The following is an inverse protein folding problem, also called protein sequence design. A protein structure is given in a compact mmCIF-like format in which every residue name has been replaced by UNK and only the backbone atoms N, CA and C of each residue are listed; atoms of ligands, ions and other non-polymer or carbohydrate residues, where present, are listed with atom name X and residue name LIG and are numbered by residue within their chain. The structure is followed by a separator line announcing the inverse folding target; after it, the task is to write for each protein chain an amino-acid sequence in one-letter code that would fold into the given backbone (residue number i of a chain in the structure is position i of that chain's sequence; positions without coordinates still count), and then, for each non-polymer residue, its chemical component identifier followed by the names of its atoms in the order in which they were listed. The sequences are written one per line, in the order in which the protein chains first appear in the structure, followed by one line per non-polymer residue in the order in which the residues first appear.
data_IF_767585105403
#
_entry.id   IF_767585105403
#
_cell.length_a   1.000
_cell.length_b   1.000
_cell.length_c   1.000
_cell.angle_alpha   90.00
_cell.angle_beta   90.00
_cell.angle_gamma   90.00
#
_symmetry.space_group_name_H-M   'P 1'
#
loop_
_entity.id
_entity.type
_entity.pdbx_description
1 polymer ?
#
# COMPACT_ATOMS: atom_id res chain seq x y z
N UNK A 1 22.02 -4.43 -26.62
CA UNK A 1 20.89 -4.92 -25.57
C UNK A 1 21.29 -4.77 -23.76
N UNK A 2 22.69 -5.17 -23.21
CA UNK A 2 22.94 -4.99 -22.19
C UNK A 2 23.05 -3.71 -21.20
N UNK A 3 23.25 -2.69 -22.02
CA UNK A 3 23.07 -1.22 -21.94
C UNK A 3 21.86 -0.94 -21.22
N UNK A 4 20.50 -1.06 -22.06
CA UNK A 4 19.25 -0.96 -21.59
C UNK A 4 18.86 -1.75 -19.99
N UNK A 5 19.65 -2.59 -19.36
CA UNK A 5 18.83 -3.38 -18.48
C UNK A 5 19.92 -3.02 -17.40
N UNK A 6 21.03 -2.27 -17.80
CA UNK A 6 21.85 -1.85 -16.56
C UNK A 6 21.33 -0.33 -16.32
N UNK A 7 20.98 -0.09 -16.94
CA UNK A 7 19.83 1.71 -17.19
C UNK A 7 18.90 1.51 -16.04
N UNK A 8 18.30 0.26 -16.18
CA UNK A 8 17.19 0.01 -15.45
C UNK A 8 17.23 -0.05 -14.16
N UNK A 9 18.29 -1.04 -14.09
CA UNK A 9 18.47 -1.63 -12.59
C UNK A 9 19.02 0.02 -11.57
N UNK A 10 19.96 0.43 -12.40
CA UNK A 10 20.60 2.02 -11.70
C UNK A 10 19.57 2.75 -11.63
N UNK A 11 18.44 2.90 -12.49
CA UNK A 11 17.09 3.93 -12.04
C UNK A 11 16.72 3.22 -11.06
N UNK A 12 16.25 1.95 -11.13
CA UNK A 12 15.80 1.76 -9.72
C UNK A 12 15.79 1.85 -8.57
N UNK A 13 18.18 1.64 -8.20
CA UNK A 13 18.52 2.13 -7.59
C UNK A 13 18.24 3.54 -7.09
N UNK A 14 18.25 4.32 -7.64
CA UNK A 14 18.06 5.63 -7.67
C UNK A 14 16.99 6.11 -7.11
N UNK A 15 15.73 5.11 -7.42
CA UNK A 15 13.96 5.49 -7.25
C UNK A 15 14.51 5.06 -5.06
N UNK A 16 14.65 4.02 -5.35
CA UNK A 16 14.99 3.50 -4.04
C UNK A 16 15.68 4.48 -3.06
N UNK A 17 16.84 4.76 -3.34
CA UNK A 17 17.63 5.81 -2.40
C UNK A 17 16.79 7.09 -2.23
N UNK A 18 16.33 7.58 -3.09
CA UNK A 18 15.55 8.93 -3.16
C UNK A 18 14.48 8.84 -2.28
N UNK A 19 13.32 7.10 -2.29
CA UNK A 19 12.63 6.85 -1.09
C UNK A 19 12.79 6.74 0.32
N UNK A 20 13.93 5.83 0.68
CA UNK A 20 14.82 5.51 1.68
C UNK A 20 15.29 7.56 2.31
N UNK A 21 15.80 7.94 1.16
CA UNK A 21 16.40 9.25 2.13
C UNK A 21 15.16 10.11 2.59
N UNK A 22 14.13 10.35 1.61
CA UNK A 22 12.91 11.02 2.27
C UNK A 22 12.07 10.60 3.15
N UNK A 23 11.77 8.81 3.40
CA UNK A 23 11.47 8.53 4.46
C UNK A 23 12.27 8.72 6.08
N UNK A 24 13.62 8.68 5.82
CA UNK A 24 14.58 8.36 7.49
C UNK A 24 14.15 10.39 7.65
N UNK A 25 14.67 11.41 6.24
CA UNK A 25 14.62 12.64 6.84
C UNK A 25 13.41 13.13 7.09
N UNK A 26 11.92 12.50 6.83
CA UNK A 26 10.27 12.95 7.39
C UNK A 26 10.54 12.27 9.06
N UNK A 27 10.83 10.81 8.79
CA UNK A 27 11.24 10.42 10.27
C UNK A 27 11.69 10.99 11.87
N UNK A 28 13.35 11.49 10.97
CA UNK A 28 14.33 11.65 11.64
C UNK A 28 14.18 13.55 12.50
N UNK A 29 13.22 13.78 11.37
CA UNK A 29 12.34 15.83 11.17
C UNK A 29 11.28 15.19 12.80
N UNK A 30 10.77 14.38 12.42
CA UNK A 30 9.40 14.23 13.66
C UNK A 30 9.77 13.46 15.09
N UNK A 31 11.01 13.22 15.13
CA UNK A 31 11.79 12.36 16.14
C UNK A 31 12.56 13.40 17.12
N UNK A 32 12.54 14.59 17.17
CA UNK A 32 13.75 15.33 17.64
C UNK A 32 13.46 15.36 19.00
N UNK A 33 12.18 15.00 19.91
CA UNK A 33 11.88 14.90 21.31
C UNK A 33 11.44 13.96 21.73
N UNK A 34 11.77 13.22 22.52
CA UNK A 34 11.13 11.96 23.51
C UNK A 34 9.99 11.78 23.98
N UNK A 35 9.40 11.10 23.01
CA UNK A 35 7.85 10.80 23.33
C UNK A 35 7.22 10.22 25.07
N UNK A 36 8.56 10.11 25.70
CA UNK A 36 8.09 9.49 27.44
C UNK A 36 8.42 10.88 28.10
N UNK A 37 9.65 11.57 28.10
CA UNK A 37 9.66 12.38 28.60
C UNK A 37 10.43 14.33 28.59
N UNK A 38 10.04 14.02 27.16
CA UNK A 38 9.54 15.40 26.26
C UNK A 38 11.38 15.95 26.01
N UNK A 39 12.17 15.57 26.85
CA UNK A 39 13.61 15.92 26.15
C UNK A 39 14.10 15.44 24.97
N UNK A 40 15.29 16.26 24.75
CA UNK A 40 15.71 15.99 23.33
C UNK A 40 16.21 14.54 22.91
N UNK A 41 16.36 13.92 21.85
CA UNK A 41 16.44 12.77 21.43
C UNK A 41 18.37 13.19 20.53
N UNK A 42 19.07 12.06 21.18
CA UNK A 42 19.84 11.96 19.90
C UNK A 42 20.10 10.55 18.50
N UNK A 43 21.02 10.76 17.79
CA UNK A 43 20.95 9.86 16.81
C UNK A 43 21.89 8.70 17.58
N UNK A 44 21.71 7.68 17.54
CA UNK A 44 22.21 6.34 17.38
C UNK A 44 23.57 6.39 17.00
N UNK A 45 25.12 6.08 17.50
CA UNK A 45 25.88 5.48 16.71
C UNK A 45 26.12 4.30 16.24
N UNK A 46 25.03 3.32 16.81
CA UNK A 46 25.45 1.63 16.52
C UNK A 46 24.13 1.17 15.39
N UNK A 47 22.47 2.15 15.71
CA UNK A 47 21.86 1.68 14.61
C UNK A 47 20.56 2.55 14.46
N UNK A 48 20.27 1.98 13.08
CA UNK A 48 18.95 3.32 12.91
C UNK A 48 18.26 3.87 13.66
N UNK A 49 18.60 4.62 14.85
CA UNK A 49 17.75 4.86 15.74
C UNK A 49 17.72 5.99 16.30
N UNK A 50 16.92 6.49 17.24
CA UNK A 50 17.36 7.67 18.34
C UNK A 50 16.97 7.51 19.30
N UNK A 51 18.41 8.11 20.43
CA UNK A 51 17.83 7.35 21.81
C UNK A 51 18.03 9.11 22.58
N UNK A 52 16.67 8.83 23.87
CA UNK A 52 16.78 9.83 24.86
C UNK A 52 17.93 9.49 25.94
N UNK A 53 18.91 10.68 26.28
CA UNK A 53 20.11 10.09 27.28
C UNK A 53 19.42 10.92 28.76
N UNK A 54 18.08 11.09 28.18
CA UNK A 54 17.83 11.65 29.65
C UNK A 54 17.02 9.71 30.42
N UNK A 55 15.98 9.24 30.03
CA UNK A 55 15.57 8.03 30.04
C UNK A 55 15.27 7.08 29.43
N UNK A 56 16.31 6.96 28.51
CA UNK A 56 17.00 5.58 27.64
C UNK A 56 15.79 5.26 26.67
N UNK A 57 14.36 6.21 26.52
CA UNK A 57 13.96 5.52 25.82
C UNK A 57 14.18 5.58 24.04
N UNK A 58 14.14 4.51 23.18
CA UNK A 58 14.60 4.33 21.94
C UNK A 58 13.43 4.24 21.18
N UNK A 59 13.74 5.06 19.84
CA UNK A 59 12.75 4.67 19.08
C UNK A 59 13.86 4.38 17.42
N UNK A 60 12.68 3.67 17.08
CA UNK A 60 13.23 2.92 15.35
C UNK A 60 12.75 3.48 13.90
N UNK A 61 12.87 3.68 12.92
CA UNK A 61 12.08 4.04 11.76
C UNK A 61 10.46 3.40 11.69
N UNK A 62 9.79 4.13 11.92
CA UNK A 62 8.35 3.37 12.02
C UNK A 62 8.06 3.00 10.42
N UNK A 63 7.74 1.77 10.24
CA UNK A 63 6.77 1.99 9.16
C UNK A 63 5.49 1.29 9.21
N UNK A 64 4.00 1.60 8.69
CA UNK A 64 3.01 1.52 8.21
C UNK A 64 2.87 0.73 7.32
N UNK A 65 2.57 -0.40 7.52
CA UNK A 65 1.63 -1.61 6.38
C UNK A 65 0.20 -1.35 5.94
N UNK A 66 0.09 -1.66 5.21
CA UNK A 66 -1.20 -1.22 4.92
C UNK A 66 -1.80 -2.55 2.67
N UNK A 67 -2.66 -2.51 3.06
CA UNK A 67 -2.70 -3.41 2.05
C UNK A 67 -3.43 -2.77 0.75
N UNK A 68 -3.31 -3.84 -0.51
CA UNK A 68 -3.90 -3.32 -1.87
C UNK A 68 -4.38 -4.20 -2.26
N UNK A 69 -5.79 -4.45 -2.36
CA UNK A 69 -6.56 -5.58 -2.99
C UNK A 69 -7.63 -5.81 -4.21
N UNK A 70 -7.20 -6.56 -5.00
CA UNK A 70 -7.63 -6.91 -6.13
C UNK A 70 -8.69 -7.71 -6.41
N UNK A 71 -9.91 -7.86 -6.03
CA UNK A 71 -10.77 -8.30 -5.79
C UNK A 71 -11.45 -8.64 -6.85
N UNK A 72 -11.54 -10.03 -7.19
CA UNK A 72 -11.54 -10.63 -8.59
C UNK A 72 -13.16 -11.70 -8.45
N UNK A 73 -13.62 -11.57 -9.57
CA UNK A 73 -15.05 -12.68 -9.75
C UNK A 73 -15.14 -13.33 -11.24
N UNK A 74 -14.15 -14.46 -11.19
CA UNK A 74 -14.06 -14.59 -13.04
C UNK A 74 -13.36 -13.42 -13.58
N UNK A 75 -13.98 -13.13 -14.45
CA UNK A 75 -12.98 -12.06 -15.74
C UNK A 75 -13.47 -10.67 -15.35
N UNK A 76 -13.83 -10.38 -13.86
CA UNK A 76 -14.06 -9.19 -13.26
C UNK A 76 -13.56 -9.06 -12.14
N UNK A 77 -13.05 -7.82 -11.88
CA UNK A 77 -12.19 -6.91 -10.96
C UNK A 77 -13.25 -6.09 -10.00
N UNK A 78 -12.92 -5.53 -9.27
CA UNK A 78 -13.79 -4.59 -8.31
C UNK A 78 -12.37 -2.98 -8.58
N UNK A 79 -12.86 -1.89 -9.26
CA UNK A 79 -12.28 -0.68 -8.85
C UNK A 79 -13.33 0.22 -8.24
N UNK A 80 -12.35 0.94 -7.77
CA UNK A 80 -13.17 1.96 -6.57
C UNK A 80 -12.29 3.70 -7.07
N UNK A 81 -12.89 4.66 -6.70
CA UNK A 81 -12.66 5.84 -6.76
C UNK A 81 -12.75 6.34 -4.97
N UNK A 82 -11.82 6.82 -4.33
CA UNK A 82 -11.74 7.97 -3.29
C UNK A 82 -12.14 9.15 -3.33
N UNK A 83 -13.47 9.18 -2.48
CA UNK A 83 -14.00 10.46 -2.53
C UNK A 83 -13.26 11.97 -1.42
N UNK A 84 -13.50 12.77 -2.06
CA UNK A 84 -12.75 13.81 -1.39
C UNK A 84 -11.37 13.88 -2.12
N UNK A 85 -10.74 13.04 -3.18
CA UNK A 85 -9.39 13.48 -4.00
C UNK A 85 -10.04 13.97 -5.64
N UNK A 86 -8.81 15.29 -5.74
CA UNK A 86 -8.30 15.98 -6.74
C UNK A 86 -8.83 15.50 -7.45
N UNK A 87 -7.67 13.92 -7.68
CA UNK A 87 -7.62 13.38 -8.95
C UNK A 87 -8.57 11.80 -8.97
N UNK A 88 -10.10 11.99 -9.67
CA UNK A 88 -10.69 10.86 -10.05
C UNK A 88 -10.21 9.17 -10.69
N UNK A 89 -9.07 9.30 -10.34
CA UNK A 89 -8.57 7.45 -10.83
C UNK A 89 -9.09 6.79 -10.06
N UNK A 90 -9.01 5.81 -10.76
CA UNK A 90 -9.61 4.29 -10.45
C UNK A 90 -8.59 3.75 -9.57
N UNK A 91 -8.70 3.17 -8.46
CA UNK A 91 -7.95 2.68 -7.15
C UNK A 91 -8.67 0.98 -7.30
N UNK A 92 -7.73 0.36 -6.63
CA UNK A 92 -8.05 -1.06 -5.95
C UNK A 92 -8.53 -0.74 -3.86
N UNK A 93 -8.98 -1.49 -3.56
CA UNK A 93 -9.54 -1.36 -2.22
C UNK A 93 -8.09 -1.60 -1.14
N UNK A 94 -7.87 -0.30 -0.68
CA UNK A 94 -6.81 -0.46 0.06
C UNK A 94 -7.05 0.11 1.80
N UNK A 95 -6.51 -0.13 2.59
CA UNK A 95 -6.50 -0.20 4.55
C UNK A 95 -5.07 -0.23 4.57
N UNK A 96 -4.92 0.54 6.15
CA UNK A 96 -3.69 0.36 6.66
C UNK A 96 -4.11 -1.09 7.90
N UNK A 97 -3.18 -1.80 7.89
CA UNK A 97 -3.14 -2.98 9.09
C UNK A 97 -3.16 -1.78 10.34
N UNK A 98 -4.17 -2.44 11.42
CA UNK A 98 -4.66 -2.26 12.47
C UNK A 98 -4.32 -2.75 13.72
N UNK A 99 -3.25 -2.51 14.83
CA UNK A 99 -2.60 -2.91 15.90
C UNK A 99 -3.23 -4.21 16.54
N UNK A 100 -2.36 -5.61 16.35
CA UNK A 100 -3.46 -6.94 16.74
C UNK A 100 -3.77 -7.94 15.25
N UNK A 101 -3.67 -7.22 14.26
CA UNK A 101 -4.03 -7.83 12.94
C UNK A 101 -2.71 -8.35 12.34
N UNK A 102 -3.20 -9.49 11.68
CA UNK A 102 -2.13 -9.99 10.70
C UNK A 102 -2.63 -9.25 9.18
N UNK A 103 -1.82 -9.26 8.60
CA UNK A 103 -1.95 -8.75 6.96
C UNK A 103 -3.43 -9.26 6.49
N UNK A 104 -3.41 -10.22 6.64
CA UNK A 104 -4.86 -10.97 5.83
C UNK A 104 -5.83 -11.01 6.85
N UNK A 105 -5.70 -10.67 7.74
CA UNK A 105 -7.17 -10.19 8.55
C UNK A 105 -7.68 -9.01 8.15
N UNK A 106 -6.42 -7.76 7.82
CA UNK A 106 -6.77 -6.80 7.48
C UNK A 106 -7.21 -6.64 6.26
N UNK A 107 -6.98 -7.53 4.98
CA UNK A 107 -7.18 -7.92 3.63
C UNK A 107 -9.50 -8.31 4.06
N UNK A 108 -9.48 -9.09 4.95
CA UNK A 108 -11.05 -9.62 4.75
C UNK A 108 -11.66 -7.83 5.80
N UNK A 109 -11.34 -7.42 6.55
CA UNK A 109 -11.50 -6.70 7.10
C UNK A 109 -12.00 -5.22 6.36
N UNK A 110 -11.20 -4.59 5.82
CA UNK A 110 -10.82 -3.84 5.00
C UNK A 110 -12.01 -3.87 3.56
N UNK A 111 -12.30 -5.10 3.09
CA UNK A 111 -12.80 -5.54 1.86
C UNK A 111 -14.52 -5.36 2.80
N UNK A 112 -14.57 -6.27 3.49
CA UNK A 112 -15.83 -5.50 4.53
C UNK A 112 -16.11 -4.37 4.61
N UNK A 113 -15.62 -3.58 5.03
CA UNK A 113 -15.85 -2.52 5.50
C UNK A 113 -16.11 -1.51 4.31
N UNK A 114 -15.54 -1.21 3.35
CA UNK A 114 -15.18 -0.63 2.05
C UNK A 114 -16.37 -1.02 1.08
N UNK A 115 -16.28 -2.32 0.40
CA UNK A 115 -17.73 -2.86 -0.42
C UNK A 115 -18.38 -3.94 -0.20
N UNK A 116 -18.37 -4.18 1.27
CA UNK A 116 -19.26 -4.85 2.33
C UNK A 116 -19.55 -6.37 1.34
N UNK A 117 -18.16 -7.09 1.03
CA UNK A 117 -17.80 -8.60 0.72
C UNK A 117 -17.15 -9.39 0.95
N UNK A 118 -17.74 -10.83 1.11
CA UNK A 118 -16.81 -11.67 2.16
C UNK A 118 -16.14 -12.16 0.57
N UNK A 119 -14.48 -12.46 0.99
CA UNK A 119 -13.03 -13.03 -0.27
C UNK A 119 -12.92 -14.36 0.38
N UNK A 120 -12.23 -14.69 -0.23
CA UNK A 120 -11.56 -16.46 0.38
C UNK A 120 -10.19 -15.81 -0.89
N UNK A 121 -9.44 -17.38 -0.78
CA UNK A 121 -8.36 -17.80 -1.77
C UNK A 121 -7.16 -16.20 -2.09
N UNK A 122 -6.84 -16.20 -1.08
CA UNK A 122 -5.84 -14.66 -0.71
C UNK A 122 -4.42 -15.10 -1.15
N UNK A 123 -3.90 -14.63 -2.32
CA UNK A 123 -3.06 -15.12 -3.25
C UNK A 123 -2.12 -13.32 -3.16
N UNK A 124 -0.71 -13.16 -2.51
CA UNK A 124 0.01 -12.69 -2.41
C UNK A 124 0.97 -12.29 -3.51
N UNK A 125 0.83 -11.26 -3.90
CA UNK A 125 1.49 -10.51 -4.92
C UNK A 125 2.88 -10.12 -5.05
N UNK A 126 3.06 -9.12 -4.07
CA UNK A 126 4.34 -8.17 -3.98
C UNK A 126 4.45 -7.28 -2.64
N UNK A 127 5.34 -7.02 -2.29
CA UNK A 127 5.38 -5.93 -1.31
C UNK A 127 5.91 -4.42 -1.99
N UNK A 128 5.77 -3.23 -1.46
CA UNK A 128 5.77 -1.96 -2.39
C UNK A 128 5.74 -0.69 -1.19
N UNK A 129 7.20 -0.25 -0.89
CA UNK A 129 8.02 0.99 0.01
C UNK A 129 6.91 2.12 -0.99
N UNK A 130 6.20 2.99 -0.27
CA UNK A 130 5.53 4.21 -1.02
C UNK A 130 5.73 5.57 -0.42
N UNK A 131 6.12 5.81 -1.72
CA UNK A 131 7.46 6.98 -1.91
C UNK A 131 6.75 8.71 -0.63
N UNK A 132 5.72 8.84 -0.81
CA UNK A 132 4.94 9.92 -0.19
C UNK A 132 4.60 9.60 1.29
N UNK A 133 4.96 8.38 1.78
CA UNK A 133 4.53 8.44 3.50
C UNK A 133 5.55 7.11 3.84
N UNK A 134 5.47 6.86 5.24
CA UNK A 134 5.63 5.59 5.64
C UNK A 134 5.53 4.17 5.55
N UNK A 135 4.51 4.35 4.30
CA UNK A 135 4.03 3.04 4.15
C UNK A 135 4.81 2.15 3.59
N UNK A 136 4.71 0.80 4.05
CA UNK A 136 5.01 -0.55 3.21
C UNK A 136 3.57 -0.85 2.58
N UNK A 137 3.22 -1.09 1.31
CA UNK A 137 1.84 -1.50 0.89
C UNK A 137 2.38 -3.32 0.65
N UNK A 138 1.54 -4.03 0.75
CA UNK A 138 1.28 -5.46 0.66
C UNK A 138 0.02 -5.67 -0.73
N UNK A 139 0.18 -6.20 -1.59
CA UNK A 139 -0.20 -6.26 -2.84
C UNK A 139 -0.80 -7.63 -2.93
N UNK A 140 -2.44 -8.05 -2.89
CA UNK A 140 -3.49 -9.63 -2.67
C UNK A 140 -3.72 -9.19 -4.11
N UNK A 141 -4.24 -10.57 -4.33
CA UNK A 141 -5.43 -11.13 -5.03
C UNK A 141 -6.28 -11.61 -4.23
N UNK A 142 -7.26 -11.62 -4.54
CA UNK A 142 -8.82 -12.96 -4.07
C UNK A 142 -9.71 -13.04 -4.70
N UNK A 143 -10.18 -13.83 -4.18
CA UNK A 143 -12.06 -14.22 -5.27
C UNK A 143 -13.20 -13.79 -3.98
N UNK A 144 -14.03 -13.21 -4.51
CA UNK A 144 -15.11 -13.23 -4.08
C UNK A 144 -16.00 -14.53 -3.38
N UNK A 145 -16.44 -14.34 -2.37
CA UNK A 145 -16.86 -15.59 -1.79
C UNK A 145 -18.38 -15.49 -1.27
N UNK A 146 -19.20 -16.03 -2.28
CA UNK A 146 -20.47 -15.71 -2.49
C UNK A 146 -21.16 -14.49 -3.12
N UNK A 147 -22.16 -14.04 -2.32
CA UNK A 147 -22.94 -13.13 -2.93
C UNK A 147 -21.86 -11.77 -3.47
N UNK A 148 -21.74 -11.43 -4.63
CA UNK A 148 -20.78 -10.53 -5.52
C UNK A 148 -22.06 -9.09 -5.02
N UNK A 149 -22.68 -8.75 -5.03
CA UNK A 149 -23.42 -7.24 -4.46
C UNK A 149 -22.86 -6.90 -3.53
N UNK A 150 -22.38 -5.38 -4.30
CA UNK A 150 -21.54 -4.09 -3.49
C UNK A 150 -22.20 -3.64 -2.50
N UNK A 151 -21.89 -3.10 -1.06
CA UNK A 151 -22.49 -1.92 -0.34
C UNK A 151 -21.25 -1.43 -0.12
N UNK A 152 -21.12 -0.03 -0.87
CA UNK A 152 -20.08 0.61 -0.68
C UNK A 152 -20.55 1.85 0.21
N UNK A 153 -19.44 1.91 1.22
CA UNK A 153 -18.98 2.81 2.32
C UNK A 153 -18.66 4.38 1.34
N UNK A 154 -20.05 5.48 1.59
CA UNK A 154 -19.87 6.33 0.89
C UNK A 154 -18.94 7.62 1.66
N UNK A 155 -18.45 7.17 3.06
CA UNK A 155 -17.85 8.29 3.61
C UNK A 155 -16.39 8.14 3.20
N UNK A 156 -15.81 6.74 2.63
CA UNK A 156 -14.40 6.55 1.72
C UNK A 156 -14.13 6.46 0.68
N UNK A 157 -15.65 6.12 -0.34
CA UNK A 157 -15.28 5.86 -1.56
C UNK A 157 -16.58 6.84 -2.44
N UNK A 158 -16.31 7.40 -3.26
CA UNK A 158 -17.54 7.90 -4.50
C UNK A 158 -17.97 7.17 -5.07
N UNK A 159 -17.21 5.52 -5.22
CA UNK A 159 -18.13 4.61 -6.21
C UNK A 159 -16.80 3.25 -5.99
N UNK A 160 -17.80 1.92 -6.56
CA UNK A 160 -16.92 0.87 -6.33
C UNK A 160 -17.50 0.39 -7.41
N UNK A 161 -17.13 -0.62 -8.34
CA UNK A 161 -17.82 -1.07 -9.43
C UNK A 161 -17.40 -2.48 -9.59
N UNK A 162 -17.88 -3.47 -10.24
CA UNK A 162 -17.50 -4.63 -11.02
C UNK A 162 -17.00 -4.45 -12.37
N UNK A 163 -15.58 -4.08 -12.73
CA UNK A 163 -15.09 -4.40 -14.07
C UNK A 163 -14.94 -4.94 -15.25
N UNK A 164 -15.38 -5.37 -16.13
CA UNK A 164 -14.50 -6.60 -17.19
C UNK A 164 -13.25 -6.35 -17.51
N UNK A 165 -12.31 -7.47 -17.18
CA UNK A 165 -10.89 -7.29 -17.64
C UNK A 165 -10.45 -6.44 -18.85
N UNK A 166 -11.18 -6.18 -19.78
CA UNK A 166 -10.96 -5.76 -21.55
C UNK A 166 -11.33 -4.13 -21.09
N UNK A 167 -12.08 -3.67 -20.16
CA UNK A 167 -12.33 -2.62 -19.83
C UNK A 167 -12.12 -1.64 -18.69
N UNK A 168 -10.59 -2.58 -18.59
CA UNK A 168 -10.26 -1.83 -17.52
C UNK A 168 -9.18 -0.46 -17.74
N UNK A 169 -9.27 0.50 -17.44
CA UNK A 169 -8.54 1.49 -18.46
C UNK A 169 -7.03 1.64 -18.10
N UNK A 170 -6.35 1.85 -18.93
CA UNK A 170 -5.19 2.36 -18.47
C UNK A 170 -4.46 3.78 -18.00
N UNK A 171 -4.34 4.01 -17.58
CA UNK A 171 -4.21 5.67 -16.37
C UNK A 171 -3.01 6.14 -16.18
N UNK A 172 -2.37 5.85 -17.21
CA UNK A 172 -0.61 5.95 -17.88
C UNK A 172 -0.26 5.88 -16.27
N UNK A 173 1.16 6.23 -15.92
CA UNK A 173 2.29 6.11 -15.42
C UNK A 173 1.70 4.85 -14.51
N UNK A 174 2.82 4.00 -14.22
CA UNK A 174 3.32 2.83 -13.82
C UNK A 174 4.32 2.69 -12.61
N UNK A 175 3.83 3.79 -11.69
CA UNK A 175 4.89 4.00 -10.17
C UNK A 175 4.01 3.21 -9.06
N UNK A 176 2.30 3.03 -9.43
CA UNK A 176 2.00 2.25 -8.39
C UNK A 176 1.78 0.72 -8.48
N UNK A 177 1.79 0.02 -7.24
CA UNK A 177 1.43 -1.50 -7.22
C UNK A 177 -0.06 -1.49 -7.48
N UNK A 178 -0.71 -0.03 -7.11
CA UNK A 178 -2.35 -0.67 -7.35
C UNK A 178 -2.62 -0.72 -9.15
N UNK A 179 -1.76 0.28 -9.73
CA UNK A 179 -1.85 0.40 -11.72
C UNK A 179 -1.08 -1.17 -11.77
N UNK A 180 0.07 -1.62 -11.06
CA UNK A 180 0.62 -2.09 -11.84
C UNK A 180 -0.33 -3.85 -11.73
N UNK A 181 -0.98 -3.63 -10.46
CA UNK A 181 -2.17 -4.78 -10.22
C UNK A 181 -2.99 -5.01 -11.14
N UNK A 182 -3.51 -4.05 -11.47
CA UNK A 182 -4.50 -3.89 -12.23
C UNK A 182 -4.28 -4.47 -13.85
N UNK A 183 -3.27 -3.90 -14.52
CA UNK A 183 -2.62 -4.05 -15.27
C UNK A 183 -2.20 -5.92 -15.87
N UNK A 184 -1.90 -6.13 -14.24
CA UNK A 184 -1.60 -7.76 -14.68
C UNK A 184 -3.31 -8.37 -14.65
N UNK A 185 -4.15 -8.16 -13.94
CA UNK A 185 -5.31 -8.70 -13.90
C UNK A 185 -5.71 -8.34 -15.12
N UNK A 186 -5.72 -7.18 -15.88
CA UNK A 186 -6.19 -7.27 -17.37
C UNK A 186 -5.38 -8.07 -18.56
N UNK A 187 -3.86 -8.20 -18.14
CA UNK A 187 -3.37 -8.84 -18.89
C UNK A 187 -3.56 -10.25 -18.79
N UNK A 188 -4.21 -10.66 -18.17
CA UNK A 188 -4.49 -12.38 -17.15
C UNK A 188 -3.50 -12.91 -16.53
N UNK A 189 -2.58 -12.17 -15.86
CA UNK A 189 -1.29 -12.66 -15.08
C UNK A 189 -1.16 -12.29 -14.04
N UNK A 190 -2.24 -11.76 -13.47
CA UNK A 190 -2.28 -12.12 -11.67
C UNK A 190 -2.46 -13.59 -11.01
N UNK A 191 -1.59 -13.66 -10.17
CA UNK A 191 -1.36 -14.54 -9.01
C UNK A 191 -2.74 -15.79 -9.63
N UNK A 192 -2.47 -17.11 -9.59
CA UNK A 192 -3.50 -18.09 -9.56
C UNK A 192 -3.60 -18.91 -8.21
#
# INVERSE_FOLDING_TARGET
PRSTLLASSQRQMCIRDRITGHQLFQWYSKRRFCGCCGKPMLHSQKERMMECPSCGNQEYPVLCPAVIVGITNGDKIILSKYEGRRFKRYALIAGFAEIGETIEETVHREVMEEVGLKVKNLRYYKSQPWSFSGTLLFGFFCDVDGDDTLTVDHEELSMAQWVERDKIPDQGNNISLTKEMMMLFRDGKEPR
#
